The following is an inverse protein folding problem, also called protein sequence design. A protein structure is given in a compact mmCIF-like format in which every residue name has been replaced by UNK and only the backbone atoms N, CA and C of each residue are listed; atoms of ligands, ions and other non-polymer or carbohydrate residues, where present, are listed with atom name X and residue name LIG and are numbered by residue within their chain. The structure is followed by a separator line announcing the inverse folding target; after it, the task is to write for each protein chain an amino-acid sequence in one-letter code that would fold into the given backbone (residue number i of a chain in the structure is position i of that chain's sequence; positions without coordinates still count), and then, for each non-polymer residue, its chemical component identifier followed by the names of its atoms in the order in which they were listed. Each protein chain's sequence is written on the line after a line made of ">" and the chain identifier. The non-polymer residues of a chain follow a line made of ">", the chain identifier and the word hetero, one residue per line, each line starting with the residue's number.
data_IF_447797386743
#
_entry.id   IF_447797386743
#
_cell.length_a   1.000
_cell.length_b   1.000
_cell.length_c   1.000
_cell.angle_alpha   90.00
_cell.angle_beta   90.00
_cell.angle_gamma   90.00
#
_symmetry.space_group_name_H-M   'P 1'
#
loop_
_entity.id
_entity.type
_entity.pdbx_description
1 polymer ?
#
# COMPACT_ATOMS: atom_id res chain seq x y z
N UNK A 1 15.72 1.99 -20.30
CA UNK A 1 14.86 3.00 -19.81
C UNK A 1 13.58 2.16 -19.02
N UNK A 2 12.67 1.28 -20.24
CA UNK A 2 11.43 0.24 -20.09
C UNK A 2 11.44 -0.09 -19.22
N UNK A 3 12.56 -1.26 -18.72
CA UNK A 3 13.30 -2.35 -18.05
C UNK A 3 13.50 -1.32 -16.43
N UNK A 4 14.15 -0.47 -16.57
CA UNK A 4 14.24 0.19 -15.04
C UNK A 4 12.77 0.45 -14.85
N UNK A 5 12.02 1.39 -15.52
CA UNK A 5 10.67 1.73 -15.44
C UNK A 5 9.84 0.41 -14.87
N UNK A 6 9.35 -0.63 -15.18
CA UNK A 6 9.24 -1.64 -14.74
C UNK A 6 9.41 -2.10 -13.64
N UNK A 7 10.65 -2.14 -13.38
CA UNK A 7 11.55 -2.60 -12.00
C UNK A 7 11.03 -1.81 -10.77
N UNK A 8 10.65 -0.81 -10.90
CA UNK A 8 10.82 0.23 -9.78
C UNK A 8 9.32 0.00 -9.89
N UNK A 9 8.29 0.20 -10.71
CA UNK A 9 6.96 -0.18 -10.54
C UNK A 9 6.31 -1.38 -9.85
N UNK A 10 6.90 -2.70 -10.22
CA UNK A 10 6.90 -3.73 -9.76
C UNK A 10 7.89 -4.10 -8.24
N UNK A 11 8.98 -3.17 -7.87
CA UNK A 11 9.02 -2.71 -6.23
C UNK A 11 8.07 -2.41 -5.58
N UNK A 12 7.17 -1.41 -6.06
CA UNK A 12 6.30 -0.49 -5.63
C UNK A 12 5.10 -1.71 -5.36
N UNK A 13 4.36 -2.18 -6.15
CA UNK A 13 3.53 -3.43 -6.24
C UNK A 13 3.88 -4.30 -5.16
N UNK A 14 4.86 -4.99 -4.71
CA UNK A 14 5.29 -5.52 -3.80
C UNK A 14 5.39 -5.13 -2.52
N UNK A 15 5.74 -3.68 -2.48
CA UNK A 15 5.45 -3.11 -0.98
C UNK A 15 4.14 -3.09 -0.84
N UNK A 16 3.34 -2.38 -2.00
CA UNK A 16 1.92 -1.93 -1.79
C UNK A 16 1.13 -3.11 -1.33
N UNK A 17 1.29 -4.10 -1.90
CA UNK A 17 0.65 -5.69 -1.46
C UNK A 17 0.94 -5.94 0.02
N UNK A 18 2.27 -6.28 0.38
CA UNK A 18 2.55 -5.84 2.01
C UNK A 18 1.89 -5.31 2.91
N UNK A 19 1.83 -3.93 2.56
CA UNK A 19 0.75 -2.59 2.94
C UNK A 19 -0.56 -2.96 3.02
N UNK A 20 -1.08 -3.77 2.28
CA UNK A 20 -2.72 -3.97 1.78
C UNK A 20 -2.65 -5.40 2.79
N UNK A 21 -2.11 -6.47 2.83
CA UNK A 21 -1.82 -7.86 3.56
C UNK A 21 -2.12 -6.92 4.70
N UNK A 22 -1.10 -6.28 5.78
CA UNK A 22 -0.95 -5.79 7.05
C UNK A 22 -2.28 -5.23 7.89
N UNK A 23 -2.29 -3.92 6.43
CA UNK A 23 -3.82 -3.98 7.13
C UNK A 23 -5.06 -4.39 6.97
N UNK A 24 -5.44 -5.53 6.16
CA UNK A 24 -6.00 -6.39 6.36
C UNK A 24 -6.23 -7.13 7.58
N UNK A 25 -4.77 -7.65 8.50
CA UNK A 25 -4.76 -8.44 9.28
C UNK A 25 -5.03 -7.12 10.58
N UNK A 26 -5.00 -5.90 10.40
CA UNK A 26 -4.95 -5.32 11.34
C UNK A 26 -6.75 -4.79 11.45
N UNK A 27 -7.27 -4.92 10.20
CA UNK A 27 -8.77 -4.76 10.24
C UNK A 27 -9.45 -6.31 10.66
N UNK A 28 -8.81 -7.38 10.42
CA UNK A 28 -9.52 -8.49 11.03
C UNK A 28 -9.04 -8.52 12.44
N UNK A 29 -8.05 -8.02 13.31
CA UNK A 29 -8.12 -8.10 14.57
C UNK A 29 -8.79 -6.73 15.28
N UNK A 30 -9.49 -5.87 14.59
CA UNK A 30 -10.05 -4.64 15.41
C UNK A 30 -11.79 -5.41 15.06
N UNK A 31 -12.38 -6.22 13.76
CA UNK A 31 -13.52 -6.70 14.00
C UNK A 31 -13.38 -7.84 14.91
N UNK A 32 -12.43 -8.81 15.01
CA UNK A 32 -12.44 -9.35 16.44
C UNK A 32 -12.79 -8.96 17.80
N UNK A 33 -12.28 -7.49 18.36
CA UNK A 33 -12.11 -6.80 19.08
C UNK A 33 -13.41 -6.00 19.23
N UNK A 34 -14.32 -5.94 18.06
CA UNK A 34 -15.32 -5.73 18.26
C UNK A 34 -16.49 -6.51 18.58
N UNK A 35 -16.29 -7.67 18.23
CA UNK A 35 -17.12 -9.11 18.91
C UNK A 35 -16.86 -9.27 20.52
N UNK A 36 -15.97 -8.98 20.83
CA UNK A 36 -15.42 -9.02 22.44
C UNK A 36 -16.50 -7.78 23.12
N UNK A 37 -17.40 -7.51 22.54
CA UNK A 37 -18.63 -6.82 23.22
C UNK A 37 -18.82 -5.45 23.71
N UNK A 38 -19.68 -4.97 24.55
CA UNK A 38 -20.58 -4.10 24.73
C UNK A 38 -19.38 -3.08 26.09
N UNK A 39 -18.26 -3.42 26.26
CA UNK A 39 -17.56 -3.13 26.97
C UNK A 39 -16.66 -1.55 26.74
N UNK A 40 -16.89 -1.26 24.87
CA UNK A 40 -16.69 0.02 24.88
C UNK A 40 -17.25 1.04 25.05
N UNK A 41 -18.29 1.32 25.33
CA UNK A 41 -19.54 1.91 25.95
C UNK A 41 -18.71 2.54 27.30
N UNK A 42 -17.88 2.13 27.80
CA UNK A 42 -17.18 2.08 29.42
C UNK A 42 -15.86 3.41 28.90
N UNK A 43 -15.60 3.89 28.31
CA UNK A 43 -14.37 4.85 27.60
C UNK A 43 -12.95 4.36 27.73
N UNK A 44 -12.74 3.15 27.22
CA UNK A 44 -11.79 2.64 26.90
C UNK A 44 -10.88 2.48 25.86
N UNK A 45 -10.29 3.07 25.48
CA UNK A 45 -9.23 3.30 24.70
C UNK A 45 -8.94 1.79 23.92
N UNK A 46 -8.50 1.60 22.52
CA UNK A 46 -8.42 0.43 21.46
C UNK A 46 -7.80 -0.67 22.59
N UNK A 47 -6.46 -0.12 23.37
CA UNK A 47 -5.35 -0.82 23.87
C UNK A 47 -5.71 -1.03 24.97
N UNK A 48 -6.67 0.07 26.20
CA UNK A 48 -7.18 -0.72 26.77
C UNK A 48 -8.13 -1.84 26.97
N UNK A 49 -9.02 -1.86 26.06
CA UNK A 49 -9.95 -3.04 25.64
C UNK A 49 -9.03 -4.59 25.13
N UNK A 50 -7.88 -3.97 24.31
CA UNK A 50 -6.72 -5.24 24.42
C UNK A 50 -6.15 -5.72 25.32
N UNK A 51 -5.64 -5.14 26.52
CA UNK A 51 -5.01 -4.75 27.71
C UNK A 51 -5.90 -6.13 28.45
N UNK A 52 -7.61 -5.84 28.78
CA UNK A 52 -8.23 -6.78 29.38
C UNK A 52 -8.18 -7.89 28.68
N UNK A 53 -8.34 -8.66 27.39
CA UNK A 53 -8.15 -9.56 26.76
C UNK A 53 -6.66 -10.09 26.81
N UNK A 54 -5.86 -10.17 26.88
CA UNK A 54 -4.58 -9.96 26.82
C UNK A 54 -3.87 -10.37 25.36
N UNK A 55 -4.50 -9.18 24.83
CA UNK A 55 -3.94 -8.82 23.17
C UNK A 55 -2.71 -7.90 22.81
N UNK A 56 -2.83 -7.24 23.81
CA UNK A 56 -1.92 -5.85 23.39
C UNK A 56 -0.31 -6.10 22.89
N UNK A 57 -0.16 -6.89 23.42
CA UNK A 57 1.45 -7.55 22.51
C UNK A 57 0.91 -7.82 20.57
N UNK A 58 -0.16 -8.63 21.11
CA UNK A 58 0.18 -8.82 19.63
C UNK A 58 -0.87 -7.92 18.14
N UNK A 59 -1.81 -6.78 18.99
CA UNK A 59 -1.68 -6.05 18.36
C UNK A 59 -1.05 -5.08 18.50
N UNK A 60 -0.09 -4.45 19.23
CA UNK A 60 0.97 -3.33 18.61
C UNK A 60 2.00 -4.56 17.62
N UNK A 61 2.43 -5.33 17.50
CA UNK A 61 2.98 -5.99 16.53
C UNK A 61 2.26 -6.19 15.02
N UNK A 62 1.26 -6.12 14.93
CA UNK A 62 0.19 -5.62 13.48
C UNK A 62 0.35 -4.32 13.43
N UNK A 63 0.38 -3.59 14.44
CA UNK A 63 -0.18 -1.74 13.78
C UNK A 63 1.45 -1.33 14.03
N UNK A 64 2.98 -2.16 14.17
CA UNK A 64 3.80 -1.73 13.99
C UNK A 64 3.99 -2.40 12.87
N UNK A 65 3.51 -3.79 12.52
CA UNK A 65 4.11 -3.79 10.82
C UNK A 65 3.35 -3.62 9.73
N UNK A 66 2.08 -2.94 10.16
CA UNK A 66 1.63 -2.08 8.95
C UNK A 66 2.33 -0.82 8.64
N UNK A 67 2.44 -0.14 9.91
CA UNK A 67 3.12 0.92 9.92
C UNK A 67 4.67 1.06 8.80
N UNK A 68 5.21 -0.08 9.06
CA UNK A 68 6.68 -0.47 8.93
C UNK A 68 6.52 -0.67 7.26
N UNK A 69 5.22 -1.12 6.70
CA UNK A 69 4.86 -1.55 5.57
C UNK A 69 4.49 -0.50 4.56
N UNK A 70 3.40 0.15 5.08
CA UNK A 70 3.13 1.30 4.46
C UNK A 70 4.33 2.43 4.19
N UNK A 71 5.40 2.63 5.38
CA UNK A 71 6.79 3.80 4.98
C UNK A 71 7.00 3.56 3.83
N UNK A 72 7.48 2.02 3.91
CA UNK A 72 8.27 1.26 2.62
C UNK A 72 7.22 1.08 1.73
N UNK A 73 6.56 1.24 1.39
CA UNK A 73 5.43 1.68 -0.09
C UNK A 73 5.58 2.35 -0.67
N UNK A 74 5.26 4.28 0.51
CA UNK A 74 5.50 5.29 0.29
C UNK A 74 6.83 5.72 -0.15
N UNK A 75 8.03 4.55 0.33
CA UNK A 75 8.99 5.36 -0.21
C UNK A 75 9.29 4.56 -1.51
N UNK A 76 8.85 3.52 -2.32
CA UNK A 76 8.48 2.85 -3.51
C UNK A 76 7.70 3.83 -4.36
N UNK A 77 6.53 4.19 -3.69
CA UNK A 77 5.60 5.29 -4.95
C UNK A 77 6.83 6.79 -4.85
N UNK A 78 7.42 7.13 -4.33
CA UNK A 78 8.01 8.58 -4.37
C UNK A 78 9.05 8.19 -5.64
N UNK A 79 10.05 7.01 -5.76
CA UNK A 79 10.69 6.30 -6.73
C UNK A 79 9.89 6.39 -8.15
N UNK A 80 9.13 5.87 -7.74
CA UNK A 80 8.04 5.55 -9.19
C UNK A 80 7.46 7.09 -9.72
N UNK A 81 6.82 7.94 -8.88
CA UNK A 81 6.98 9.31 -9.02
C UNK A 81 7.84 10.18 -9.54
N UNK A 82 9.07 10.09 -9.33
CA UNK A 82 10.36 10.72 -9.76
C UNK A 82 11.02 9.92 -11.14
N UNK A 83 10.09 9.39 -11.69
CA UNK A 83 10.53 8.75 -12.98
C UNK A 83 9.41 9.31 -14.26
N UNK A 84 9.35 10.34 -13.90
CA UNK A 84 8.77 11.32 -15.27
C UNK A 84 7.49 10.79 -16.08
N UNK A 85 6.36 9.62 -15.36
CA UNK A 85 5.74 8.72 -16.14
C UNK A 85 4.32 9.82 -16.27
N UNK A 86 4.38 9.98 -17.22
CA UNK A 86 2.89 11.03 -18.08
C UNK A 86 1.67 10.68 -17.17
N UNK A 87 1.55 9.72 -16.12
CA UNK A 87 -0.09 9.41 -15.63
C UNK A 87 0.12 8.86 -14.37
N UNK A 88 0.65 9.47 -13.26
CA UNK A 88 0.89 9.27 -12.29
C UNK A 88 0.01 9.87 -11.62
N UNK A 89 -1.06 9.33 -10.94
CA UNK A 89 -1.78 9.91 -10.06
C UNK A 89 -1.75 9.08 -8.22
N UNK A 90 -0.45 9.18 -8.13
CA UNK A 90 0.07 8.31 -7.26
C UNK A 90 0.34 9.03 -6.29
N UNK A 91 0.64 10.88 -6.77
CA UNK A 91 0.67 12.30 -5.55
C UNK A 91 -0.59 11.95 -4.88
N UNK A 92 -1.72 11.51 -4.57
CA UNK A 92 -2.86 11.67 -3.69
C UNK A 92 -2.29 10.62 -2.58
N UNK A 93 -2.05 9.46 -2.27
CA UNK A 93 -1.28 8.19 -1.90
C UNK A 93 -0.43 9.27 -0.79
N UNK A 94 0.68 10.08 -1.70
CA UNK A 94 2.05 10.28 -1.06
C UNK A 94 1.82 11.52 -0.32
N UNK A 95 0.90 12.44 -0.72
CA UNK A 95 1.06 13.41 0.08
C UNK A 95 -0.20 12.81 1.36
N UNK A 96 -1.52 11.96 1.20
CA UNK A 96 -1.83 11.33 2.17
C UNK A 96 -0.67 11.12 3.23
N UNK A 97 -0.10 9.67 2.71
CA UNK A 97 0.67 9.38 3.44
C UNK A 97 1.96 10.16 4.46
N UNK A 98 2.35 11.06 3.93
CA UNK A 98 2.51 12.10 4.41
C UNK A 98 2.50 12.98 5.71
N UNK A 99 1.07 12.99 5.65
CA UNK A 99 -0.03 13.42 6.72
C UNK A 99 -0.29 12.50 7.90
N UNK A 100 -0.14 11.22 7.68
CA UNK A 100 -0.52 10.63 8.46
C UNK A 100 0.62 9.59 8.93
N UNK A 101 1.93 9.61 8.34
CA UNK A 101 3.15 9.10 8.69
C UNK A 101 3.65 9.68 9.75
N UNK A 102 3.36 10.92 9.84
CA UNK A 102 4.46 12.17 11.08
C UNK A 102 4.18 11.63 12.43
N UNK A 103 4.01 10.50 12.60
CA UNK A 103 4.04 9.62 13.91
C UNK A 103 2.85 10.10 14.49
N UNK A 104 1.60 10.56 13.56
CA UNK A 104 0.19 10.66 14.13
C UNK A 104 -0.44 9.31 14.47
N UNK A 105 -0.13 8.15 13.58
CA UNK A 105 -0.76 6.92 13.63
C UNK A 105 -0.81 6.26 14.74
N UNK A 106 -0.05 6.16 15.35
CA UNK A 106 0.36 5.11 16.61
C UNK A 106 -0.73 5.66 17.74
N UNK A 107 -0.11 7.20 17.55
CA UNK A 107 -0.73 7.80 19.03
C UNK A 107 -2.33 8.01 18.79
N UNK A 108 -2.91 7.95 17.40
CA UNK A 108 -4.12 8.33 17.41
C UNK A 108 -4.75 6.84 17.41
N UNK A 109 -4.17 5.81 16.96
CA UNK A 109 -4.96 4.67 17.48
C UNK A 109 -4.77 4.23 18.95
N UNK A 110 -3.91 4.44 19.44
CA UNK A 110 -3.87 4.15 21.28
C UNK A 110 -4.75 5.29 21.97
N UNK A 111 -5.59 6.00 21.37
CA UNK A 111 -6.03 7.10 21.68
C UNK A 111 -7.82 6.91 20.72
N UNK A 112 -7.77 5.93 20.08
CA UNK A 112 -9.38 5.79 18.97
C UNK A 112 -10.14 4.88 19.95
N UNK A 113 -11.31 4.90 19.55
CA UNK A 113 -12.08 3.82 20.16
C UNK A 113 -12.51 2.66 18.62
N UNK A 114 -12.50 1.31 18.49
CA UNK A 114 -12.54 0.46 18.11
C UNK A 114 -13.11 1.05 16.67
N UNK A 115 -14.30 1.73 16.39
CA UNK A 115 -15.34 1.71 15.79
C UNK A 115 -14.25 3.09 14.88
N UNK A 116 -13.52 3.97 15.28
CA UNK A 116 -12.72 5.18 14.71
C UNK A 116 -11.62 4.32 14.09
N UNK A 117 -10.92 3.33 15.12
CA UNK A 117 -10.10 3.07 14.52
C UNK A 117 -10.05 1.78 13.59
N UNK A 118 -11.47 1.06 13.53
CA UNK A 118 -11.43 0.72 12.37
C UNK A 118 -11.89 1.69 10.55
N UNK A 119 -12.63 2.70 11.01
CA UNK A 119 -12.92 3.82 9.84
C UNK A 119 -11.98 4.51 9.06
N UNK A 120 -10.32 4.36 10.14
CA UNK A 120 -9.35 5.05 9.55
C UNK A 120 -8.51 3.67 8.82
N UNK A 121 -8.44 2.67 9.61
CA UNK A 121 -7.44 2.26 9.18
C UNK A 121 -7.83 1.64 7.70
N UNK A 122 -9.44 1.35 7.64
CA UNK A 122 -10.36 0.97 6.04
C UNK A 122 -9.85 2.05 5.30
N UNK A 123 -10.03 3.54 5.84
CA UNK A 123 -9.69 4.30 4.42
C UNK A 123 -8.29 4.35 4.02
N UNK A 124 -7.65 4.24 4.87
CA UNK A 124 -5.73 3.66 4.60
C UNK A 124 -5.90 3.11 3.19
N UNK A 125 -6.86 1.76 3.74
CA UNK A 125 -6.66 0.31 3.19
C UNK A 125 -7.14 0.50 1.91
N UNK A 126 -8.89 1.39 1.73
CA UNK A 126 -8.73 1.81 0.34
C UNK A 126 -8.08 2.40 -0.31
N UNK A 127 -7.35 3.27 0.04
CA UNK A 127 -6.51 4.22 -0.76
C UNK A 127 -4.94 3.44 -1.49
N UNK A 128 -4.48 2.50 -0.57
CA UNK A 128 -3.54 1.64 -0.91
C UNK A 128 -4.01 0.90 -1.75
N UNK A 129 -5.41 0.00 -2.03
CA UNK A 129 -5.58 -0.18 -3.20
C UNK A 129 -5.93 0.32 -4.57
N UNK A 130 -6.50 1.56 -4.11
CA UNK A 130 -6.44 2.23 -5.00
C UNK A 130 -4.96 2.86 -5.88
N UNK A 131 -4.06 3.03 -5.16
CA UNK A 131 -2.26 3.21 -5.88
C UNK A 131 -2.08 1.76 -6.57
N UNK A 132 -2.25 0.99 -5.75
CA UNK A 132 -2.03 -0.71 -6.09
C UNK A 132 -2.93 -1.03 -7.69
N UNK A 133 -3.67 -0.66 -7.63
CA UNK A 133 -4.77 -0.16 -8.93
C UNK A 133 -4.12 0.20 -10.11
N UNK A 134 -3.62 1.69 -10.15
CA UNK A 134 -3.07 2.50 -10.95
C UNK A 134 -1.66 1.83 -10.94
N UNK A 135 -0.68 1.11 -10.07
CA UNK A 135 0.50 0.79 -10.47
C UNK A 135 0.28 -0.31 -11.31
N UNK A 136 -0.61 -1.26 -11.16
CA UNK A 136 -1.10 -2.43 -12.07
C UNK A 136 -1.00 -2.12 -13.16
N UNK A 137 -1.93 -1.25 -13.75
CA UNK A 137 -2.01 -0.62 -14.83
C UNK A 137 -1.19 0.32 -15.48
N UNK A 138 -0.50 0.74 -14.74
CA UNK A 138 1.08 1.11 -15.20
C UNK A 138 2.41 0.27 -15.77
N UNK A 139 2.16 -0.83 -14.93
CA UNK A 139 2.83 -2.20 -15.10
C UNK A 139 2.52 -2.74 -16.21
N UNK A 140 0.93 -2.65 -16.98
CA UNK A 140 0.77 -3.52 -17.95
C UNK A 140 0.56 -2.57 -19.32
N UNK A 141 1.04 -1.31 -18.93
CA UNK A 141 1.26 -0.47 -20.14
C UNK A 141 2.69 -0.17 -21.17
N UNK A 142 3.26 -0.96 -19.68
CA UNK A 142 4.74 -0.45 -19.97
C UNK A 142 5.20 -1.98 -20.23
N UNK A 143 4.58 -2.77 -20.18
CA UNK A 143 4.53 -4.32 -20.63
C UNK A 143 4.43 -4.57 -22.39
N UNK A 144 3.22 -3.95 -22.62
CA UNK A 144 2.41 -3.68 -23.79
C UNK A 144 3.76 -2.69 -24.87
N UNK A 145 4.15 -1.98 -24.16
CA UNK A 145 5.17 -1.04 -24.92
C UNK A 145 6.35 -1.65 -25.37
N UNK A 146 7.10 -2.44 -23.97
CA UNK A 146 7.79 -3.10 -24.22
C UNK A 146 7.75 -4.08 -25.17
N UNK A 147 6.62 -5.07 -24.86
CA UNK A 147 6.34 -6.17 -26.10
C UNK A 147 6.25 -5.63 -27.96
N UNK A 148 5.26 -4.10 -27.88
CA UNK A 148 5.87 -3.42 -29.01
C UNK A 148 7.11 -3.07 -30.00
N UNK A 149 8.13 -2.89 -28.77
CA UNK A 149 9.35 -2.22 -29.07
C UNK A 149 9.98 -3.39 -29.79
N UNK A 150 10.35 -4.62 -28.65
CA UNK A 150 10.65 -6.45 -29.31
C UNK A 150 9.98 -6.27 -30.55
N UNK A 151 8.96 -6.55 -30.94
CA UNK A 151 7.91 -7.25 -32.27
C UNK A 151 9.15 -6.13 -32.99
N UNK A 152 8.79 -4.78 -33.29
CA UNK A 152 9.56 -3.84 -33.98
C UNK A 152 10.98 -3.82 -34.32
N UNK A 153 11.83 -4.40 -33.63
CA UNK A 153 12.90 -4.61 -33.70
C UNK A 153 13.33 -6.34 -34.57
N UNK A 154 12.33 -7.21 -33.78
CA UNK A 154 12.51 -8.24 -34.43
C UNK A 154 11.97 -7.92 -36.13
N UNK A 155 11.14 -7.27 -36.54
CA UNK A 155 10.86 -7.07 -37.64
C UNK A 155 12.12 -6.40 -38.52
N UNK A 156 12.64 -5.75 -38.08
CA UNK A 156 13.91 -4.54 -38.72
C UNK A 156 14.66 -5.83 -39.53
N UNK A 157 15.36 -6.65 -38.01
CA UNK A 157 16.00 -8.05 -38.20
C UNK A 157 15.94 -8.54 -39.23
N UNK A 158 14.73 -8.75 -39.44
CA UNK A 158 13.88 -9.99 -40.78
C UNK A 158 14.20 -9.46 -41.54
N UNK A 159 13.60 -7.83 -42.14
CA UNK A 159 13.75 -7.08 -43.20
C UNK A 159 15.52 -7.00 -43.56
N UNK A 160 16.20 -6.45 -42.86
CA UNK A 160 17.93 -6.57 -43.25
C UNK A 160 18.60 -7.56 -43.47
N UNK A 161 18.23 -8.62 -43.03
CA UNK A 161 18.54 -10.01 -43.36
C UNK A 161 18.35 -10.62 -44.38
N UNK A 162 16.93 -10.69 -45.24
CA UNK A 162 16.51 -10.61 -46.76
C UNK A 162 16.50 -9.63 -47.87
N UNK A 163 17.37 -8.96 -47.37
CA UNK A 163 17.74 -8.20 -48.51
C UNK A 163 19.49 -8.41 -49.06
N UNK A 164 19.84 -9.54 -48.39
CA UNK A 164 21.14 -10.11 -49.46
C UNK A 164 20.97 -11.47 -50.36
#
# INVERSE_FOLDING_TARGET
>A
ALAAQRREVGEALHAGRQAEQALSGVLDSLDSAESWGTWDMLGGGLFTTMAKHGHIDDARAGIDHAQRALSRFRTELADVRDMELPQVQVGEFATFADYFFDGFFMDWMVQSKIQDAQEGVSEVHVRVLNALRNLERMDQNLAEEQDGLKREREGLLLRSSGSD
#
